data_IF_759363816128
#
_entry.id   IF_759363816128
#
_cell.length_a   1.000
_cell.length_b   1.000
_cell.length_c   1.000
_cell.angle_alpha   90.00
_cell.angle_beta   90.00
_cell.angle_gamma   90.00
#
_symmetry.space_group_name_H-M   'P 1'
#
loop_
_entity.id
_entity.type
_entity.pdbx_description
1 polymer ?
#
# COMPACT_ATOMS: atom_id res chain seq x y z
N UNK A 1 -7.18 91.70 29.00
CA UNK A 1 -7.57 90.26 28.80
C UNK A 1 -6.00 89.89 28.89
N UNK A 2 -5.60 89.30 30.29
CA UNK A 2 -4.22 88.86 30.26
C UNK A 2 -4.15 87.51 29.23
N UNK A 3 -2.91 87.36 28.51
CA UNK A 3 -2.17 86.62 27.71
C UNK A 3 -1.82 85.37 28.35
N UNK A 4 -1.60 85.88 30.14
CA UNK A 4 -0.61 84.36 30.64
C UNK A 4 -1.83 82.87 30.60
N UNK A 5 -3.13 82.55 30.70
CA UNK A 5 -3.84 81.66 30.43
C UNK A 5 -3.83 80.61 29.12
N UNK A 6 -3.12 81.29 28.26
CA UNK A 6 -3.08 80.51 26.84
C UNK A 6 -1.37 79.94 27.34
N UNK A 7 -0.40 80.68 27.54
CA UNK A 7 0.44 79.87 27.40
C UNK A 7 0.31 78.92 28.68
N UNK A 8 -0.09 78.78 28.97
CA UNK A 8 -0.35 77.83 30.50
C UNK A 8 -0.63 76.67 29.46
N UNK A 9 -1.89 76.65 29.02
CA UNK A 9 -2.81 75.69 27.93
C UNK A 9 -1.68 75.12 27.44
N UNK A 10 -1.13 76.23 26.36
CA UNK A 10 -0.41 75.54 25.38
C UNK A 10 0.76 74.78 25.68
N UNK A 11 1.59 75.10 27.08
CA UNK A 11 2.96 74.34 27.94
C UNK A 11 1.91 72.99 28.02
N UNK A 12 0.52 73.25 28.69
CA UNK A 12 -0.35 71.81 29.02
C UNK A 12 -0.61 70.64 28.07
N UNK A 13 -0.87 71.36 26.93
CA UNK A 13 -1.08 70.57 25.94
C UNK A 13 0.46 69.94 25.03
N UNK A 14 1.17 70.87 25.24
CA UNK A 14 2.07 70.02 24.76
C UNK A 14 3.07 69.20 25.40
N UNK A 15 2.99 69.61 26.49
CA UNK A 15 3.56 68.18 27.57
C UNK A 15 2.61 66.74 27.21
N UNK A 16 1.41 67.34 27.04
CA UNK A 16 0.69 65.87 27.08
C UNK A 16 0.88 65.18 25.81
N UNK A 17 0.83 66.52 24.40
CA UNK A 17 1.45 65.37 23.57
C UNK A 17 2.61 64.51 23.23
N UNK A 18 3.96 65.42 24.18
CA UNK A 18 5.18 64.72 24.38
C UNK A 18 5.37 63.60 24.86
N UNK A 19 4.29 63.44 26.19
CA UNK A 19 4.01 62.47 27.03
C UNK A 19 3.33 61.76 26.38
N UNK A 20 2.40 61.58 25.88
CA UNK A 20 2.08 60.21 25.07
C UNK A 20 2.95 59.62 23.71
N UNK A 21 3.50 60.69 22.76
CA UNK A 21 4.56 60.36 22.06
C UNK A 21 5.68 59.51 22.38
N UNK A 22 5.66 59.89 23.80
CA UNK A 22 7.13 59.18 24.31
C UNK A 22 6.40 57.48 24.91
N UNK A 23 5.34 57.51 25.33
CA UNK A 23 4.91 55.92 26.11
C UNK A 23 4.42 55.13 24.73
N UNK A 24 3.81 55.65 23.22
CA UNK A 24 4.12 55.17 22.12
C UNK A 24 4.78 54.54 21.53
N UNK A 25 6.31 55.59 21.26
CA UNK A 25 7.36 54.95 21.06
C UNK A 25 7.77 53.59 22.18
N UNK A 26 7.57 53.50 23.87
CA UNK A 26 8.05 52.84 24.53
C UNK A 26 7.70 51.55 24.32
N UNK A 27 6.19 51.23 24.25
CA UNK A 27 5.13 50.25 24.15
C UNK A 27 5.51 49.78 22.72
N UNK A 28 5.99 50.15 21.83
CA UNK A 28 6.19 49.37 20.36
C UNK A 28 7.78 49.02 20.65
N UNK A 29 8.67 49.63 21.37
CA UNK A 29 9.90 49.20 21.36
C UNK A 29 9.86 47.94 22.46
N UNK A 30 9.11 47.52 23.31
CA UNK A 30 8.88 46.68 24.21
C UNK A 30 8.12 45.39 23.28
N UNK A 31 7.32 46.15 22.99
CA UNK A 31 6.79 45.09 21.86
C UNK A 31 7.57 44.18 21.22
N UNK A 32 8.51 44.57 20.34
CA UNK A 32 9.38 44.46 19.27
C UNK A 32 10.56 43.53 19.76
N UNK A 33 10.76 43.94 21.13
CA UNK A 33 11.58 43.00 21.93
C UNK A 33 11.41 41.97 22.60
N UNK A 34 10.20 41.81 23.00
CA UNK A 34 9.55 40.42 23.38
C UNK A 34 9.36 39.96 22.16
N UNK A 35 8.67 40.27 20.87
CA UNK A 35 8.85 39.60 19.56
C UNK A 35 10.32 39.07 19.12
N UNK A 36 11.36 39.95 19.33
CA UNK A 36 12.78 39.30 19.04
C UNK A 36 13.00 38.37 19.65
N UNK A 37 13.10 38.70 21.41
CA UNK A 37 12.99 37.39 22.06
C UNK A 37 13.32 36.16 21.96
N UNK A 38 11.73 35.86 21.39
CA UNK A 38 10.72 34.60 20.80
C UNK A 38 10.86 34.46 19.38
N UNK A 39 11.71 35.27 18.61
CA UNK A 39 12.20 35.09 17.54
C UNK A 39 13.54 33.94 16.62
N UNK A 40 13.74 33.24 17.70
CA UNK A 40 14.79 32.64 17.71
C UNK A 40 14.13 31.32 17.73
N UNK A 41 13.11 31.36 18.87
CA UNK A 41 12.65 29.87 19.49
C UNK A 41 11.66 29.76 18.39
N UNK A 42 10.77 30.56 17.51
CA UNK A 42 9.63 30.25 16.46
C UNK A 42 10.12 29.40 15.62
N UNK A 43 11.51 29.92 15.14
CA UNK A 43 12.59 29.31 13.61
C UNK A 43 12.91 28.26 13.78
N UNK A 44 13.53 27.79 15.18
CA UNK A 44 13.97 26.48 15.77
C UNK A 44 12.86 25.44 15.73
N UNK A 45 11.50 25.91 16.09
CA UNK A 45 10.44 25.48 16.22
C UNK A 45 9.43 24.85 14.91
N UNK A 46 10.08 25.97 13.89
CA UNK A 46 9.49 26.00 12.97
C UNK A 46 10.44 24.91 12.11
N UNK A 47 11.24 24.70 11.93
CA UNK A 47 12.27 24.38 11.59
C UNK A 47 12.49 22.67 11.72
N UNK A 48 12.45 22.28 13.30
CA UNK A 48 12.00 21.24 14.18
C UNK A 48 10.23 21.06 13.63
N UNK A 49 9.75 21.44 13.49
CA UNK A 49 8.03 20.79 12.92
C UNK A 49 8.30 20.36 11.19
N UNK A 50 8.88 21.45 10.58
CA UNK A 50 9.11 20.74 9.07
C UNK A 50 9.96 19.53 8.89
N UNK A 51 10.70 19.52 10.06
CA UNK A 51 11.79 18.66 9.47
C UNK A 51 11.16 17.27 9.99
N UNK A 52 10.36 17.29 11.55
CA UNK A 52 9.11 16.22 11.49
C UNK A 52 8.23 15.83 10.21
N UNK A 53 7.42 16.97 9.67
CA UNK A 53 6.54 16.86 8.62
C UNK A 53 7.55 15.96 7.36
N UNK A 54 8.60 16.27 7.17
CA UNK A 54 8.97 15.71 5.80
C UNK A 54 9.93 14.36 6.33
N UNK A 55 9.99 13.32 7.50
CA UNK A 55 10.28 12.53 8.05
C UNK A 55 8.82 11.83 7.73
N UNK A 56 7.74 12.31 8.37
CA UNK A 56 6.79 11.85 8.14
C UNK A 56 5.86 11.46 6.56
N UNK A 57 6.34 11.93 6.11
CA UNK A 57 6.03 12.10 4.58
C UNK A 57 6.89 11.33 4.17
N UNK A 58 7.97 11.42 4.37
CA UNK A 58 9.38 10.30 3.50
C UNK A 58 9.05 8.92 3.80
N UNK A 59 8.45 8.66 5.29
CA UNK A 59 8.01 7.43 5.27
C UNK A 59 6.71 6.99 4.93
N UNK A 60 5.79 7.81 4.90
CA UNK A 60 4.31 7.55 4.01
C UNK A 60 5.03 6.93 2.85
N UNK A 61 5.47 7.86 2.04
CA UNK A 61 6.19 7.94 0.47
C UNK A 61 6.54 6.13 0.10
N UNK A 62 7.55 5.80 0.75
CA UNK A 62 8.09 4.54 1.54
C UNK A 62 7.29 3.53 1.80
N UNK A 63 6.35 3.28 2.25
CA UNK A 63 5.27 2.30 2.31
C UNK A 63 4.27 2.30 1.86
N UNK A 64 3.78 3.40 0.75
CA UNK A 64 3.27 3.66 -0.20
C UNK A 64 3.64 3.06 -1.83
N UNK A 65 5.26 3.51 -2.15
CA UNK A 65 5.96 2.52 -2.65
C UNK A 65 5.99 1.00 -2.85
N UNK A 66 6.17 0.84 -1.71
CA UNK A 66 6.37 -0.74 -1.09
C UNK A 66 5.09 -1.84 -1.75
N UNK A 67 4.01 -1.07 -1.30
CA UNK A 67 2.92 -1.86 -0.96
C UNK A 67 1.90 -1.29 -2.91
N UNK A 68 2.46 -0.17 -3.51
CA UNK A 68 2.05 -0.43 -4.56
C UNK A 68 2.89 -1.21 -5.92
N UNK A 69 4.14 -2.04 -5.24
CA UNK A 69 5.39 -2.70 -6.27
C UNK A 69 4.69 -4.43 -5.72
N UNK A 70 4.23 -4.50 -4.42
CA UNK A 70 3.48 -5.78 -3.80
C UNK A 70 2.42 -5.51 -4.64
N UNK A 71 1.56 -4.84 -4.45
CA UNK A 71 0.24 -5.09 -5.51
C UNK A 71 0.56 -5.32 -7.40
N UNK A 72 1.40 -4.71 -7.63
CA UNK A 72 1.84 -5.31 -8.88
C UNK A 72 2.28 -6.37 -9.01
N UNK A 73 2.94 -6.66 -8.22
CA UNK A 73 3.13 -8.10 -8.49
C UNK A 73 2.84 -9.26 -7.98
N UNK A 74 1.67 -9.18 -6.67
CA UNK A 74 0.08 -9.89 -6.70
C UNK A 74 -0.80 -9.87 -7.95
N UNK A 75 -0.67 -8.69 -8.75
CA UNK A 75 -1.79 -8.93 -10.12
C UNK A 75 -0.95 -9.75 -11.48
N UNK A 76 0.66 -9.04 -11.56
CA UNK A 76 1.37 -10.38 -12.44
C UNK A 76 1.65 -11.40 -12.04
N UNK A 77 1.16 -12.11 -10.73
CA UNK A 77 0.91 -13.54 -10.43
C UNK A 77 -0.13 -13.91 -10.55
N UNK A 78 -1.72 -13.27 -10.70
CA UNK A 78 -3.06 -13.52 -10.76
C UNK A 78 -3.23 -13.50 -11.90
N UNK A 79 -2.48 -13.10 -12.58
CA UNK A 79 -2.47 -12.90 -14.87
C UNK A 79 -1.59 -14.38 -15.37
N UNK A 80 -1.08 -14.82 -14.50
CA UNK A 80 0.11 -15.31 -14.95
C UNK A 80 -0.70 -16.75 -14.68
N UNK A 81 -1.59 -16.93 -13.54
CA UNK A 81 -2.67 -17.96 -12.77
C UNK A 81 -3.66 -18.26 -13.82
N UNK A 82 -4.12 -16.32 -14.16
CA UNK A 82 -5.41 -17.07 -15.25
C UNK A 82 -4.92 -17.69 -16.48
N UNK A 83 -3.62 -17.21 -16.99
CA UNK A 83 -3.16 -17.77 -18.17
C UNK A 83 -3.25 -19.28 -18.20
N UNK A 84 -2.96 -19.96 -17.19
CA UNK A 84 -2.29 -21.36 -16.96
C UNK A 84 -3.62 -22.08 -16.63
N UNK A 85 -4.64 -21.31 -16.27
CA UNK A 85 -5.59 -21.97 -15.94
C UNK A 85 -6.70 -22.18 -17.51
N UNK A 86 -6.55 -21.30 -18.24
CA UNK A 86 -6.55 -21.13 -19.61
C UNK A 86 -5.81 -22.19 -20.15
N UNK A 87 -4.64 -22.51 -20.27
CA UNK A 87 -4.05 -23.34 -20.84
C UNK A 87 -4.33 -24.36 -20.81
N UNK A 88 -4.50 -25.07 -19.10
CA UNK A 88 -4.99 -26.31 -18.94
C UNK A 88 -6.25 -26.70 -19.30
N UNK A 89 -7.14 -26.09 -19.15
CA UNK A 89 -8.60 -26.21 -19.81
C UNK A 89 -8.52 -26.52 -21.37
N UNK A 90 -7.92 -25.55 -22.05
CA UNK A 90 -7.30 -25.82 -23.29
C UNK A 90 -6.95 -27.12 -23.68
N UNK A 91 -6.02 -27.43 -23.15
CA UNK A 91 -5.73 -28.90 -23.22
C UNK A 91 -6.42 -30.21 -22.80
N UNK A 92 -7.41 -30.04 -21.66
CA UNK A 92 -8.14 -31.23 -21.16
C UNK A 92 -9.31 -31.45 -22.29
N UNK A 93 -9.83 -29.81 -22.79
CA UNK A 93 -10.58 -30.32 -23.75
C UNK A 93 -10.28 -30.61 -24.93
N UNK A 94 -8.75 -30.50 -25.42
CA UNK A 94 -8.32 -31.22 -26.40
C UNK A 94 -7.93 -32.80 -26.17
N UNK A 95 -7.75 -33.36 -25.29
CA UNK A 95 -7.60 -34.34 -24.36
C UNK A 95 -9.25 -34.98 -24.94
N UNK A 96 -10.07 -34.49 -23.69
CA UNK A 96 -11.47 -35.19 -24.17
C UNK A 96 -12.02 -35.33 -25.73
N UNK A 97 -11.53 -34.14 -26.66
CA UNK A 97 -12.13 -34.48 -28.21
C UNK A 97 -11.41 -35.41 -28.54
N UNK A 98 -9.96 -36.25 -28.42
CA UNK A 98 -9.21 -37.26 -29.05
C UNK A 98 -10.11 -38.45 -28.10
N UNK A 99 -9.98 -38.74 -26.87
CA UNK A 99 -10.61 -39.67 -26.19
C UNK A 99 -11.98 -39.73 -26.87
N UNK A 100 -12.39 -38.93 -27.13
CA UNK A 100 -13.90 -39.31 -27.68
C UNK A 100 -13.65 -39.77 -29.08
N UNK A 101 -12.80 -39.44 -30.06
CA UNK A 101 -12.73 -39.79 -31.35
C UNK A 101 -11.93 -41.15 -31.35
N UNK A 102 -11.15 -41.58 -30.02
CA UNK A 102 -10.30 -42.76 -30.10
C UNK A 102 -11.49 -43.97 -29.53
N UNK A 103 -12.85 -43.95 -28.98
CA UNK A 103 -13.95 -44.29 -28.38
C UNK A 103 -14.68 -44.21 -29.35
N UNK A 104 -15.16 -43.83 -30.57
CA UNK A 104 -15.78 -43.58 -31.22
C UNK A 104 -14.78 -44.82 -32.95
N UNK A 105 -13.71 -44.86 -32.79
CA UNK A 105 -12.94 -45.85 -33.74
C UNK A 105 -13.28 -47.22 -32.77
N UNK A 106 -12.64 -47.46 -31.29
CA UNK A 106 -12.59 -48.34 -30.94
C UNK A 106 -14.31 -49.18 -31.24
N UNK A 107 -15.28 -48.26 -30.99
CA UNK A 107 -16.91 -48.97 -31.52
C UNK A 107 -16.70 -49.37 -32.94
N UNK A 108 -16.25 -48.65 -34.04
CA UNK A 108 -16.47 -49.25 -35.15
C UNK A 108 -15.46 -50.21 -35.88
N UNK A 109 -14.44 -50.64 -34.84
CA UNK A 109 -13.74 -51.91 -34.87
C UNK A 109 -14.49 -52.86 -34.03
N UNK A 110 -14.99 -52.44 -33.13
CA UNK A 110 -15.55 -53.99 -32.31
C UNK A 110 -16.79 -54.29 -32.98
N UNK A 111 -17.48 -53.59 -33.97
CA UNK A 111 -18.97 -54.35 -34.64
C UNK A 111 -18.06 -54.79 -35.74
N UNK A 112 -17.05 -55.32 -35.85
CA UNK A 112 -16.80 -56.45 -36.95
C UNK A 112 -15.97 -57.84 -36.05
N UNK A 113 -15.82 -57.57 -34.71
CA UNK A 113 -15.41 -58.89 -34.14
C UNK A 113 -15.87 -59.17 -32.77
N UNK A 114 -17.17 -58.90 -32.37
CA UNK A 114 -17.47 -59.25 -30.82
C UNK A 114 -18.49 -60.80 -30.69
N UNK A 115 -17.83 -61.87 -30.08
CA UNK A 115 -18.61 -62.88 -29.68
C UNK A 115 -19.71 -62.65 -28.79
N UNK A 116 -21.07 -62.85 -29.18
CA UNK A 116 -22.30 -62.88 -28.17
C UNK A 116 -21.89 -63.28 -27.13
N UNK A 117 -22.12 -61.91 -25.83
CA UNK A 117 -21.99 -62.19 -24.53
C UNK A 117 -21.06 -61.49 -23.82
N UNK A 118 -20.13 -60.65 -23.93
CA UNK A 118 -19.48 -59.44 -23.43
C UNK A 118 -20.11 -57.84 -23.16
N UNK A 119 -20.47 -57.54 -22.29
CA UNK A 119 -20.48 -56.06 -22.03
C UNK A 119 -19.72 -55.18 -23.09
N UNK A 120 -20.60 -54.40 -23.55
CA UNK A 120 -19.94 -53.71 -25.01
C UNK A 120 -18.91 -53.04 -24.39
N UNK A 121 -17.82 -52.79 -25.19
CA UNK A 121 -16.18 -52.33 -24.80
C UNK A 121 -16.29 -50.43 -24.69
N UNK A 122 -17.73 -50.29 -25.91
CA UNK A 122 -17.55 -48.59 -25.49
C UNK A 122 -18.24 -48.28 -24.15
N UNK A 123 -19.09 -49.32 -23.33
CA UNK A 123 -19.48 -48.52 -22.12
C UNK A 123 -18.86 -48.54 -21.16
N UNK A 124 -17.46 -49.28 -21.15
CA UNK A 124 -16.93 -49.34 -19.53
C UNK A 124 -15.89 -47.99 -20.12
N UNK A 125 -15.56 -47.65 -21.43
CA UNK A 125 -14.62 -46.23 -22.24
C UNK A 125 -15.20 -45.11 -21.57
N UNK A 126 -16.60 -44.86 -22.36
CA UNK A 126 -17.56 -44.00 -21.78
C UNK A 126 -17.47 -43.72 -20.19
N UNK A 127 -18.10 -44.61 -19.60
CA UNK A 127 -17.51 -44.12 -17.86
C UNK A 127 -16.00 -43.72 -17.50
N UNK A 128 -15.05 -44.18 -18.04
CA UNK A 128 -13.61 -43.26 -17.85
C UNK A 128 -13.50 -42.40 -18.29
N UNK A 129 -13.88 -41.88 -19.38
CA UNK A 129 -13.98 -40.62 -19.64
C UNK A 129 -14.58 -39.39 -19.16
N UNK A 130 -15.91 -39.76 -19.21
CA UNK A 130 -16.47 -39.44 -17.92
C UNK A 130 -16.11 -39.00 -16.53
N UNK A 131 -15.74 -40.27 -15.67
CA UNK A 131 -14.28 -39.99 -14.15
C UNK A 131 -13.28 -39.14 -14.75
N UNK A 132 -12.63 -39.28 -15.69
CA UNK A 132 -11.53 -38.42 -16.13
C UNK A 132 -11.95 -37.25 -16.60
N UNK A 133 -13.11 -36.78 -17.13
CA UNK A 133 -13.93 -35.29 -16.98
C UNK A 133 -13.78 -34.73 -15.82
N UNK A 134 -14.70 -35.50 -15.32
CA UNK A 134 -15.15 -34.72 -13.58
C UNK A 134 -13.64 -34.76 -12.80
N UNK A 135 -12.79 -35.42 -12.78
CA UNK A 135 -11.75 -35.56 -12.13
C UNK A 135 -10.40 -34.53 -12.11
N UNK A 136 -10.78 -33.85 -13.61
CA UNK A 136 -9.92 -32.99 -14.53
C UNK A 136 -10.17 -31.72 -14.08
N UNK A 137 -11.87 -31.14 -14.25
CA UNK A 137 -12.85 -30.27 -13.69
C UNK A 137 -12.23 -30.17 -12.13
N UNK A 138 -13.02 -30.98 -11.46
CA UNK A 138 -12.33 -30.51 -10.18
C UNK A 138 -10.97 -30.65 -9.47
N UNK A 139 -10.05 -31.28 -9.98
CA UNK A 139 -8.42 -31.03 -10.08
C UNK A 139 -8.30 -28.96 -10.93
N UNK A 140 -8.97 -29.09 -11.69
CA UNK A 140 -8.86 -27.27 -12.41
C UNK A 140 -9.22 -26.44 -10.91
N UNK A 141 -10.42 -26.59 -10.52
CA UNK A 141 -11.34 -26.22 -9.54
C UNK A 141 -10.30 -25.80 -8.51
N UNK A 142 -9.72 -27.14 -7.86
CA UNK A 142 -8.70 -26.87 -6.28
C UNK A 142 -7.45 -26.20 -7.01
N UNK A 143 -7.32 -26.08 -7.99
CA UNK A 143 -5.62 -25.56 -8.79
C UNK A 143 -5.97 -23.93 -8.79
N UNK A 144 -7.05 -23.75 -9.26
CA UNK A 144 -7.92 -22.12 -9.17
C UNK A 144 -7.08 -21.38 -7.93
N UNK A 145 -8.07 -22.45 -6.58
CA UNK A 145 -8.21 -21.73 -5.88
C UNK A 145 -7.05 -22.15 -4.59
N UNK A 146 -6.13 -22.96 -4.80
CA UNK A 146 -5.12 -22.83 -4.33
C UNK A 146 -4.05 -21.67 -5.13
N UNK A 147 -3.92 -21.32 -5.97
CA UNK A 147 -3.55 -20.70 -6.59
C UNK A 147 -3.83 -18.92 -6.15
N UNK A 148 -4.93 -18.53 -6.17
CA UNK A 148 -5.74 -17.44 -5.37
C UNK A 148 -5.60 -17.65 -3.74
N UNK A 149 -5.41 -18.76 -3.05
CA UNK A 149 -5.10 -18.38 -1.83
C UNK A 149 -3.71 -18.47 -1.80
N UNK A 150 -2.88 -18.95 -2.51
CA UNK A 150 -1.05 -18.34 -2.20
C UNK A 150 -0.72 -17.02 -2.63
N UNK A 151 -1.30 -16.15 -3.72
CA UNK A 151 -1.27 -15.39 -4.32
C UNK A 151 -2.09 -14.14 -3.08
N UNK A 152 -2.68 -14.54 -2.66
CA UNK A 152 -3.43 -13.38 -1.34
C UNK A 152 -2.65 -13.84 -0.27
N UNK A 153 -2.12 -14.71 0.32
CA UNK A 153 -1.13 -15.29 1.18
C UNK A 153 -0.20 -14.06 1.24
N UNK A 154 1.15 -14.59 0.06
CA UNK A 154 1.90 -13.96 -0.20
C UNK A 154 2.40 -12.58 -0.31
N UNK A 155 1.13 -12.48 -0.95
CA UNK A 155 0.66 -11.00 -1.04
C UNK A 155 0.50 -10.33 0.55
N UNK A 156 -0.50 -10.51 1.56
CA UNK A 156 -0.44 -9.96 2.89
C UNK A 156 0.88 -10.34 3.88
N UNK A 157 1.45 -11.19 3.80
CA UNK A 157 3.14 -10.86 4.56
C UNK A 157 3.59 -10.39 3.75
N UNK A 158 4.05 -10.15 2.48
CA UNK A 158 4.97 -9.02 2.14
C UNK A 158 4.12 -7.23 2.59
N UNK A 159 2.90 -7.28 2.92
CA UNK A 159 2.79 -6.24 2.57
C UNK A 159 2.56 -5.79 4.63
N UNK A 160 2.64 -6.89 5.01
CA UNK A 160 2.86 -6.86 6.82
C UNK A 160 4.63 -6.73 6.81
N UNK A 161 5.78 -7.23 6.01
CA UNK A 161 6.39 -7.01 6.37
C UNK A 161 7.23 -5.48 5.94
N UNK A 162 6.44 -5.06 5.03
CA UNK A 162 7.06 -3.27 4.20
C UNK A 162 6.37 -2.64 5.61
N UNK A 163 4.91 -2.98 6.15
CA UNK A 163 4.75 -2.23 7.26
C UNK A 163 5.65 -2.33 8.49
N UNK A 164 5.91 -3.32 8.62
CA UNK A 164 6.91 -3.79 9.89
C UNK A 164 8.17 -3.91 9.95
N UNK A 165 9.13 -3.28 8.79
CA UNK A 165 10.44 -3.14 8.49
C UNK A 165 10.99 -1.58 9.36
N UNK A 166 9.71 -0.73 9.36
CA UNK A 166 10.29 0.83 10.02
C UNK A 166 10.92 -0.17 11.39
N UNK A 167 9.91 -0.61 11.99
CA UNK A 167 10.11 -0.73 13.78
C UNK A 167 11.53 -1.81 13.88
N UNK A 168 12.49 -2.34 12.91
CA UNK A 168 13.74 -3.07 13.08
C UNK A 168 14.92 -1.70 12.88
N UNK A 169 14.60 -0.65 12.56
CA UNK A 169 15.96 0.37 12.10
C UNK A 169 16.00 0.57 13.60
N UNK A 170 14.78 0.86 14.61
CA UNK A 170 14.87 1.57 15.66
C UNK A 170 15.73 1.02 16.96
N UNK A 171 15.87 -0.67 16.58
CA UNK A 171 16.74 -1.67 17.50
C UNK A 171 18.12 -1.53 17.18
N UNK A 172 18.76 -0.61 16.61
CA UNK A 172 19.94 -0.24 16.87
C UNK A 172 20.69 0.44 17.96
N UNK A 173 21.28 -0.52 18.99
CA UNK A 173 22.22 0.04 19.92
C UNK A 173 22.90 1.96 19.66
N UNK A 174 22.17 2.41 20.24
CA UNK A 174 23.32 3.95 19.82
C UNK A 174 24.30 3.92 20.50
N UNK A 175 25.33 4.60 19.72
CA UNK A 175 26.80 3.94 19.71
C UNK A 175 27.53 4.84 20.88
N UNK A 176 26.95 5.53 21.81
CA UNK A 176 27.36 6.97 22.59
C UNK A 176 27.43 6.77 23.95
N UNK A 177 27.57 5.99 24.70
CA UNK A 177 27.47 5.82 26.07
C UNK A 177 28.79 4.85 26.59
N UNK A 178 30.26 6.08 26.30
CA UNK A 178 31.54 5.52 26.53
C UNK A 178 32.76 6.51 26.56
N UNK A 179 32.32 7.27 26.98
CA UNK A 179 33.68 8.60 27.11
C UNK A 179 33.68 9.60 28.34
N UNK A 180 33.33 8.76 29.46
CA UNK A 180 33.98 9.63 30.28
C UNK A 180 34.57 8.67 31.51
N UNK A 181 36.16 8.83 31.22
CA UNK A 181 37.28 8.59 32.36
C UNK A 181 38.33 9.47 31.75
#
# INVERSE_FOLDING_TARGET
MNGYWITGLAAAVLGLALGAGGAYVWEDRALLAEQAAHAHDRELDAAAQTRAVEAARAEEQRRTAAQSEIAKDANAQRTAALADAFAARAAAGGLQQRVTQLIAAARTAGHSATAAGSPATGDALDLLADVLGRADDRAGELAAYADAARIAGEQCERDYDALTAANTVEAAPSPDRGARD
#
